data_IF_151940445684
#
_entry.id   IF_151940445684
#
_cell.length_a   1.000
_cell.length_b   1.000
_cell.length_c   1.000
_cell.angle_alpha   90.00
_cell.angle_beta   90.00
_cell.angle_gamma   90.00
#
_symmetry.space_group_name_H-M   'P 1'
#
loop_
_entity.id
_entity.type
_entity.pdbx_description
1 polymer ?
#
# COMPACT_ATOMS: atom_id res chain seq x y z
N UNK A 1 -67.67 37.62 -41.60
CA UNK A 1 -66.65 36.62 -42.03
C UNK A 1 -65.13 37.44 -41.26
N UNK A 2 -65.01 37.49 -39.83
CA UNK A 2 -64.11 37.47 -39.05
C UNK A 2 -62.38 37.01 -39.19
N UNK A 3 -61.77 38.23 -39.59
CA UNK A 3 -60.45 38.30 -38.59
C UNK A 3 -59.29 37.19 -38.58
N UNK A 4 -58.72 37.83 -39.76
CA UNK A 4 -56.97 36.95 -39.05
C UNK A 4 -56.24 37.66 -39.04
N UNK A 5 -55.71 37.45 -37.67
CA UNK A 5 -54.68 37.58 -36.74
C UNK A 5 -53.31 37.64 -37.20
N UNK A 6 -52.39 38.16 -37.30
CA UNK A 6 -50.81 37.83 -37.29
C UNK A 6 -50.48 37.28 -35.87
N UNK A 7 -48.88 36.55 -35.70
CA UNK A 7 -48.27 36.41 -34.19
C UNK A 7 -46.91 36.89 -35.28
N UNK A 8 -45.97 37.30 -34.36
CA UNK A 8 -44.55 37.72 -34.71
C UNK A 8 -44.17 36.36 -34.45
N UNK A 9 -42.66 36.19 -34.85
CA UNK A 9 -41.65 35.06 -34.00
C UNK A 9 -40.41 35.33 -34.09
N UNK A 10 -39.87 36.41 -33.34
CA UNK A 10 -38.21 36.91 -33.65
C UNK A 10 -38.02 36.21 -32.92
N UNK A 11 -36.45 35.83 -32.77
CA UNK A 11 -35.28 35.40 -32.36
C UNK A 11 -35.32 34.15 -31.23
N UNK A 12 -34.45 33.42 -31.24
CA UNK A 12 -34.11 32.04 -30.06
C UNK A 12 -32.99 30.94 -30.78
N UNK A 13 -32.33 31.95 -31.45
CA UNK A 13 -31.13 30.30 -31.68
C UNK A 13 -29.99 31.31 -31.10
N UNK A 14 -29.57 31.61 -29.82
CA UNK A 14 -28.07 32.01 -29.75
C UNK A 14 -27.70 31.53 -27.77
N UNK A 15 -28.26 30.25 -27.75
CA UNK A 15 -28.00 30.12 -26.13
C UNK A 15 -27.64 28.45 -26.09
N UNK A 16 -27.58 27.71 -27.48
CA UNK A 16 -26.86 26.67 -27.10
C UNK A 16 -25.18 26.78 -26.81
N UNK A 17 -24.53 27.36 -27.44
CA UNK A 17 -23.04 27.98 -27.97
C UNK A 17 -22.10 27.53 -26.41
N UNK A 18 -22.93 28.40 -25.21
CA UNK A 18 -22.61 28.44 -23.69
C UNK A 18 -22.01 27.87 -22.92
N UNK A 19 -23.32 26.51 -22.71
CA UNK A 19 -23.27 25.37 -21.92
C UNK A 19 -21.90 24.59 -21.95
N UNK A 20 -21.73 24.39 -23.52
CA UNK A 20 -20.70 23.31 -24.20
C UNK A 20 -19.04 23.84 -23.80
N UNK A 21 -18.71 24.82 -23.99
CA UNK A 21 -17.27 25.18 -23.05
C UNK A 21 -17.30 25.74 -22.13
N UNK A 22 -18.17 25.66 -21.01
CA UNK A 22 -18.03 25.30 -19.13
C UNK A 22 -18.12 23.98 -18.81
N UNK A 23 -18.31 22.87 -19.93
CA UNK A 23 -18.39 21.77 -19.64
C UNK A 23 -16.67 21.01 -20.07
N UNK A 24 -15.84 21.79 -21.04
CA UNK A 24 -15.00 21.46 -21.40
C UNK A 24 -13.99 21.79 -20.98
N UNK A 25 -14.24 23.11 -20.28
CA UNK A 25 -13.40 24.01 -19.29
C UNK A 25 -12.95 23.02 -17.66
N UNK A 26 -14.20 22.64 -17.46
CA UNK A 26 -14.44 21.72 -15.97
C UNK A 26 -13.82 20.74 -16.00
N UNK A 27 -13.56 19.63 -17.27
CA UNK A 27 -12.42 18.61 -17.51
C UNK A 27 -11.24 18.44 -17.69
N UNK A 28 -10.82 19.72 -18.26
CA UNK A 28 -9.34 20.26 -18.83
C UNK A 28 -8.84 20.17 -17.02
N UNK A 29 -9.13 21.67 -16.24
CA UNK A 29 -9.05 21.54 -15.13
C UNK A 29 -8.42 20.89 -14.26
N UNK A 30 -9.94 19.66 -13.83
CA UNK A 30 -9.58 19.08 -12.93
C UNK A 30 -8.19 18.07 -13.27
N UNK A 31 -8.23 17.42 -14.96
CA UNK A 31 -6.77 16.78 -15.39
C UNK A 31 -5.46 17.13 -15.09
N UNK A 32 -5.67 18.93 -15.03
CA UNK A 32 -4.27 19.23 -14.51
C UNK A 32 -4.07 19.14 -13.34
N UNK A 33 -4.81 19.45 -12.16
CA UNK A 33 -4.57 19.70 -11.02
C UNK A 33 -4.36 17.98 -10.67
N UNK A 34 -4.52 16.63 -10.95
CA UNK A 34 -4.77 15.57 -10.71
C UNK A 34 -2.71 14.94 -11.14
N UNK A 35 -2.20 16.02 -11.88
CA UNK A 35 -0.86 15.22 -12.43
C UNK A 35 0.08 16.27 -11.43
N UNK A 36 -0.36 17.21 -10.68
CA UNK A 36 1.34 18.36 -10.41
C UNK A 36 1.75 17.37 -8.84
N UNK A 37 1.15 16.57 -8.38
CA UNK A 37 1.13 16.16 -7.06
C UNK A 37 2.00 15.15 -6.48
N UNK A 38 2.09 14.26 -7.59
CA UNK A 38 3.12 13.31 -7.74
C UNK A 38 4.24 12.94 -8.19
N UNK A 39 5.44 13.48 -7.86
CA UNK A 39 6.63 13.15 -8.03
C UNK A 39 6.70 12.86 -6.55
N UNK A 40 6.06 11.60 -6.13
CA UNK A 40 7.34 10.65 -5.54
C UNK A 40 8.63 10.45 -6.20
N UNK A 41 9.42 11.29 -6.50
CA UNK A 41 10.73 11.29 -6.48
C UNK A 41 10.99 10.88 -5.18
N UNK A 42 11.40 9.42 -5.31
CA UNK A 42 12.33 8.52 -4.69
C UNK A 42 13.39 9.04 -4.18
N UNK A 43 13.64 10.01 -3.19
CA UNK A 43 14.53 10.89 -2.63
C UNK A 43 15.60 10.27 -2.20
N UNK A 44 16.70 10.15 -2.96
CA UNK A 44 18.41 9.47 -2.72
C UNK A 44 18.30 9.87 -1.07
N UNK A 45 18.54 8.55 -0.55
CA UNK A 45 18.18 9.22 1.07
C UNK A 45 20.26 9.08 1.38
N UNK A 46 19.97 10.02 1.88
CA UNK A 46 21.50 9.84 2.96
C UNK A 46 21.09 9.04 4.20
N UNK A 47 21.68 7.79 4.26
CA UNK A 47 19.81 6.78 4.12
C UNK A 47 19.89 6.66 6.02
N UNK A 48 20.93 7.09 6.58
CA UNK A 48 20.95 6.93 8.25
C UNK A 48 20.47 7.74 9.41
N UNK A 49 20.25 9.25 8.61
CA UNK A 49 19.55 10.33 9.30
C UNK A 49 18.38 10.30 9.02
N UNK A 50 17.46 9.92 8.02
CA UNK A 50 16.23 9.69 7.51
C UNK A 50 15.67 9.26 8.24
N UNK A 51 15.93 7.53 8.22
CA UNK A 51 15.16 6.48 8.91
C UNK A 51 14.60 6.67 10.31
N UNK A 52 15.71 7.02 11.51
CA UNK A 52 15.21 7.21 12.15
C UNK A 52 14.74 8.43 12.63
N UNK A 53 14.84 9.61 11.76
CA UNK A 53 13.88 10.63 11.35
C UNK A 53 12.81 10.46 11.15
N UNK A 54 11.87 9.76 10.11
CA UNK A 54 10.79 9.34 9.69
C UNK A 54 9.77 8.33 11.19
N UNK A 55 10.91 6.87 11.54
CA UNK A 55 10.43 6.54 13.11
C UNK A 55 9.78 7.56 13.90
N UNK A 56 10.56 8.62 13.95
CA UNK A 56 10.34 9.64 15.00
C UNK A 56 9.29 10.22 14.48
N UNK A 57 8.83 10.54 13.08
CA UNK A 57 7.72 10.95 12.62
C UNK A 57 6.44 10.56 12.94
N UNK A 58 6.59 9.40 12.31
CA UNK A 58 5.18 8.03 12.88
C UNK A 58 5.16 7.84 14.31
N UNK A 59 6.19 7.86 15.16
CA UNK A 59 5.79 7.78 16.71
C UNK A 59 5.16 9.14 17.11
N UNK A 60 5.22 10.14 17.07
CA UNK A 60 4.52 11.66 16.80
C UNK A 60 3.14 11.83 16.38
N UNK A 61 3.21 10.89 15.48
CA UNK A 61 1.81 11.12 15.30
C UNK A 61 0.79 9.90 15.53
N UNK A 62 1.18 9.01 15.83
CA UNK A 62 0.49 7.89 17.07
C UNK A 62 0.50 8.55 18.41
N UNK A 63 1.12 9.22 19.00
CA UNK A 63 1.15 9.87 20.11
C UNK A 63 0.11 10.83 20.07
N UNK A 64 0.12 11.59 19.33
CA UNK A 64 -1.18 12.82 18.86
C UNK A 64 -2.43 11.60 18.91
N UNK A 65 -2.55 10.48 18.70
CA UNK A 65 -3.68 9.70 18.78
C UNK A 65 -4.15 9.21 20.47
N UNK A 66 -2.87 8.73 20.42
CA UNK A 66 -3.08 7.94 21.93
C UNK A 66 -3.27 9.17 23.05
N UNK A 67 -2.62 10.63 22.72
CA UNK A 67 -3.30 11.23 23.92
C UNK A 67 -4.85 12.41 23.62
N UNK A 68 -5.21 12.13 22.74
CA UNK A 68 -6.82 12.73 22.29
C UNK A 68 -7.64 11.29 22.60
N UNK A 69 -7.12 9.98 22.78
CA UNK A 69 -8.16 9.34 23.26
C UNK A 69 -7.64 8.81 24.67
N UNK A 70 -6.67 9.43 25.88
CA UNK A 70 -6.45 8.79 26.91
C UNK A 70 -5.76 7.66 26.73
N UNK A 71 -5.29 7.30 25.65
CA UNK A 71 -4.61 5.64 26.01
C UNK A 71 -3.84 5.89 26.39
N UNK A 72 -3.02 5.15 27.26
CA UNK A 72 -1.40 5.01 28.06
C UNK A 72 -0.90 3.79 27.50
N UNK A 73 0.19 3.96 26.72
CA UNK A 73 0.84 2.69 26.19
C UNK A 73 1.57 1.61 27.19
N UNK A 74 1.55 0.57 26.53
CA UNK A 74 2.01 -0.78 27.13
C UNK A 74 3.45 -0.79 27.65
N UNK A 75 3.56 -1.42 28.37
CA UNK A 75 5.34 -1.33 28.81
C UNK A 75 5.83 -1.79 28.03
N UNK A 76 7.20 -1.90 27.44
CA UNK A 76 8.40 -2.27 26.98
C UNK A 76 8.02 -3.84 27.42
N UNK A 77 8.32 -4.69 26.08
CA UNK A 77 7.67 -5.99 26.72
C UNK A 77 9.19 -6.77 26.56
N UNK A 78 9.40 -7.40 27.49
CA UNK A 78 10.81 -8.43 27.88
C UNK A 78 11.36 -9.35 26.67
N UNK A 79 12.31 -9.55 26.48
CA UNK A 79 13.33 -10.33 25.16
C UNK A 79 12.63 -11.28 24.72
N UNK A 80 12.10 -12.50 25.70
CA UNK A 80 11.57 -13.55 24.71
C UNK A 80 10.14 -13.17 24.69
N UNK A 81 9.17 -12.26 25.40
CA UNK A 81 8.37 -11.77 24.60
C UNK A 81 8.60 -10.97 22.88
N UNK A 82 9.66 -9.90 23.47
CA UNK A 82 9.67 -9.50 21.70
C UNK A 82 10.44 -10.30 20.83
N UNK A 83 10.94 -11.29 21.27
CA UNK A 83 11.51 -12.11 20.29
C UNK A 83 10.18 -13.35 19.28
N UNK A 84 9.62 -13.51 20.14
CA UNK A 84 8.44 -14.54 19.86
C UNK A 84 7.18 -13.74 18.89
N UNK A 85 6.84 -12.45 19.27
CA UNK A 85 6.19 -11.15 18.36
C UNK A 85 6.94 -10.79 17.18
N UNK A 86 8.34 -10.72 17.53
CA UNK A 86 8.64 -10.09 15.71
C UNK A 86 8.44 -10.88 14.87
N UNK A 87 9.05 -12.74 15.25
CA UNK A 87 9.27 -13.60 14.67
C UNK A 87 7.42 -14.23 13.44
N UNK A 88 6.78 -14.06 14.72
CA UNK A 88 5.33 -14.31 14.26
C UNK A 88 4.57 -13.10 13.23
N UNK A 89 4.93 -11.80 13.61
CA UNK A 89 4.53 -10.94 12.90
C UNK A 89 4.55 -10.40 11.60
N UNK A 90 6.46 -10.62 11.37
CA UNK A 90 7.18 -10.65 10.36
C UNK A 90 7.37 -11.89 9.28
N UNK A 91 7.33 -13.14 9.92
CA UNK A 91 7.50 -13.87 8.87
C UNK A 91 6.60 -15.40 9.57
N UNK A 92 5.61 -14.79 10.11
CA UNK A 92 4.14 -15.63 10.79
C UNK A 92 4.68 -17.25 11.20
N UNK A 93 6.11 -17.08 11.59
CA UNK A 93 6.17 -18.45 11.98
C UNK A 93 7.01 -18.38 13.42
N UNK A 94 7.27 -19.14 14.78
CA UNK A 94 7.63 -18.84 15.71
C UNK A 94 9.70 -19.17 15.63
N UNK A 95 10.09 -18.77 16.45
CA UNK A 95 11.53 -18.71 16.13
C UNK A 95 12.12 -20.29 16.30
N UNK A 96 12.80 -20.90 15.86
CA UNK A 96 13.49 -22.21 15.92
C UNK A 96 14.21 -21.78 17.52
N UNK A 97 15.02 -22.92 18.08
CA UNK A 97 15.58 -22.91 19.27
C UNK A 97 17.24 -22.35 19.29
N UNK A 98 17.82 -22.91 17.96
CA UNK A 98 18.88 -21.94 18.07
C UNK A 98 19.07 -20.83 17.81
N UNK A 99 17.50 -20.43 16.97
CA UNK A 99 17.56 -18.41 16.82
C UNK A 99 16.77 -17.67 18.31
N UNK A 100 16.32 -18.45 19.17
CA UNK A 100 15.77 -18.08 20.18
C UNK A 100 17.30 -17.61 20.83
N UNK A 101 18.15 -18.88 21.06
CA UNK A 101 19.30 -19.05 21.99
C UNK A 101 20.06 -18.06 21.68
N UNK A 102 20.47 -17.79 20.35
CA UNK A 102 21.42 -17.09 19.78
C UNK A 102 20.80 -15.38 20.30
N UNK A 103 19.70 -14.93 19.96
CA UNK A 103 19.33 -13.66 20.30
C UNK A 103 18.85 -13.58 22.15
N UNK A 104 18.62 -14.42 22.76
CA UNK A 104 18.58 -14.24 24.14
C UNK A 104 20.27 -13.98 24.81
N UNK A 105 21.11 -14.56 23.76
CA UNK A 105 22.27 -14.78 24.31
C UNK A 105 22.91 -13.36 24.22
N UNK A 106 22.56 -12.76 23.14
CA UNK A 106 22.88 -11.03 22.52
C UNK A 106 22.32 -10.22 23.06
N UNK A 107 24.11 -10.05 24.15
CA UNK A 107 23.72 -8.23 25.23
C UNK A 107 24.13 -7.24 24.43
N UNK A 108 24.03 -7.23 23.27
CA UNK A 108 24.28 -5.67 22.38
C UNK A 108 23.40 -5.06 22.80
N UNK A 109 23.27 -3.36 22.64
CA UNK A 109 22.08 -2.62 23.15
C UNK A 109 21.41 -2.61 22.00
N UNK A 110 21.59 -2.92 20.56
CA UNK A 110 21.08 -2.57 19.48
C UNK A 110 20.62 -4.68 18.86
N UNK A 111 20.56 -5.07 19.61
CA UNK A 111 19.89 -6.85 19.02
C UNK A 111 18.63 -6.50 18.52
N UNK A 112 17.90 -5.73 19.06
CA UNK A 112 16.54 -5.53 18.53
C UNK A 112 16.35 -5.28 17.09
N UNK A 113 17.11 -4.06 16.96
CA UNK A 113 17.15 -3.56 15.57
C UNK A 113 17.85 -4.70 14.19
N UNK A 114 19.14 -5.26 14.65
CA UNK A 114 19.94 -6.21 14.29
C UNK A 114 18.43 -7.26 14.03
N UNK A 115 17.69 -7.91 15.14
CA UNK A 115 16.90 -8.87 15.06
C UNK A 115 16.12 -8.80 13.66
N UNK A 116 15.06 -7.73 13.52
CA UNK A 116 14.39 -6.98 12.93
C UNK A 116 15.08 -6.65 11.22
N UNK A 117 16.18 -6.27 11.17
CA UNK A 117 16.96 -5.93 9.91
C UNK A 117 17.20 -7.46 9.43
N UNK A 118 17.28 -8.36 10.62
CA UNK A 118 17.43 -9.52 9.68
C UNK A 118 16.48 -10.08 9.30
N UNK A 119 15.00 -10.17 10.01
CA UNK A 119 13.84 -10.60 9.99
C UNK A 119 13.69 -10.33 8.37
N UNK A 120 12.98 -8.63 8.31
CA UNK A 120 12.79 -8.17 7.13
C UNK A 120 13.57 -8.36 5.65
N UNK A 121 14.93 -8.92 6.19
CA UNK A 121 15.52 -9.52 4.66
C UNK A 121 15.57 -11.32 4.88
N UNK A 122 14.86 -11.20 5.34
CA UNK A 122 14.37 -13.22 5.98
C UNK A 122 13.17 -13.83 4.51
N UNK A 123 14.12 -15.00 3.05
CA UNK A 123 13.11 -14.91 1.95
C UNK A 123 11.37 -15.13 3.00
N UNK A 124 11.19 -15.38 4.12
CA UNK A 124 9.93 -16.36 4.74
C UNK A 124 9.48 -14.40 4.74
N UNK A 125 9.71 -13.77 4.42
CA UNK A 125 8.86 -12.63 5.73
C UNK A 125 7.99 -12.07 3.88
N UNK A 126 8.81 -12.11 2.50
CA UNK A 126 7.73 -11.92 1.78
C UNK A 126 6.91 -13.27 1.90
N UNK A 127 7.46 -14.29 1.41
CA UNK A 127 6.54 -15.47 1.71
C UNK A 127 5.24 -14.93 2.85
N UNK A 128 4.93 -14.90 4.24
CA UNK A 128 4.12 -14.49 4.61
C UNK A 128 3.47 -13.27 4.71
N UNK A 129 3.92 -12.42 4.36
CA UNK A 129 3.06 -10.67 3.78
C UNK A 129 2.71 -11.48 2.40
N UNK A 130 2.89 -12.33 1.25
CA UNK A 130 2.14 -12.43 0.70
C UNK A 130 1.28 -13.53 0.91
N UNK A 131 1.70 -14.89 1.64
CA UNK A 131 0.23 -15.48 2.16
C UNK A 131 -1.10 -14.28 2.68
N UNK A 132 -0.95 -13.64 3.47
CA UNK A 132 -1.77 -12.24 4.22
C UNK A 132 -2.60 -11.54 2.86
N UNK A 133 -1.77 -11.02 1.59
CA UNK A 133 -2.55 -10.63 0.73
C UNK A 133 -3.22 -11.44 -0.10
N UNK A 134 -2.75 -12.76 -0.23
CA UNK A 134 -3.62 -13.12 -1.29
C UNK A 134 -4.46 -13.51 -0.55
N UNK A 135 -5.00 -14.10 1.25
CA UNK A 135 -6.57 -13.52 1.56
C UNK A 135 -6.82 -12.59 1.49
N UNK A 136 -6.45 -11.38 1.49
CA UNK A 136 -7.27 -9.77 1.43
C UNK A 136 -8.09 -10.26 -0.14
N UNK A 137 -6.89 -10.55 -1.19
CA UNK A 137 -7.63 -9.99 -2.39
C UNK A 137 -8.06 -11.12 -2.86
N UNK A 138 -8.22 -12.35 -2.92
CA UNK A 138 -8.72 -13.52 -3.57
C UNK A 138 -9.88 -14.31 -2.41
N UNK A 139 -9.59 -14.02 -1.30
CA UNK A 139 -10.39 -14.65 -0.26
C UNK A 139 -10.43 -16.01 0.46
N UNK A 140 -11.31 -16.40 1.32
CA UNK A 140 -11.07 -17.79 1.86
C UNK A 140 -12.39 -18.40 0.74
N UNK A 141 -12.62 -18.66 -0.18
CA UNK A 141 -13.07 -19.66 -1.30
C UNK A 141 -11.93 -20.63 -1.65
N UNK A 142 -12.92 -21.83 -2.45
CA UNK A 142 -12.73 -23.43 -2.93
C UNK A 142 -11.00 -22.74 -4.01
N UNK A 143 -9.97 -22.82 -3.43
CA UNK A 143 -8.47 -22.47 -3.92
C UNK A 143 -8.90 -23.11 -5.11
N UNK A 144 -7.97 -22.23 -6.07
CA UNK A 144 -7.93 -22.52 -7.17
C UNK A 144 -6.44 -22.73 -6.99
N UNK A 145 -5.42 -23.76 -6.36
CA UNK A 145 -4.19 -24.19 -5.61
C UNK A 145 -3.09 -23.55 -6.90
N UNK A 146 -3.35 -23.86 -7.95
CA UNK A 146 -2.90 -22.62 -8.98
C UNK A 146 -2.84 -21.35 -9.01
N UNK A 147 -3.68 -20.23 -9.02
CA UNK A 147 -3.81 -19.74 -8.97
C UNK A 147 -3.50 -18.80 -7.66
N UNK A 148 -3.55 -19.40 -6.46
CA UNK A 148 -2.92 -18.98 -5.23
C UNK A 148 -1.28 -19.29 -5.61
N UNK A 149 -1.10 -20.10 -5.86
CA UNK A 149 0.47 -20.37 -5.99
C UNK A 149 1.19 -19.28 -6.95
N UNK A 150 0.77 -19.13 -8.50
CA UNK A 150 1.44 -18.02 -8.99
C UNK A 150 1.27 -17.02 -8.17
N UNK A 151 0.05 -16.52 -7.85
CA UNK A 151 0.17 -14.90 -7.41
C UNK A 151 1.12 -15.02 -6.49
N UNK A 152 0.69 -15.97 -5.72
CA UNK A 152 1.86 -16.06 -4.03
C UNK A 152 2.94 -16.14 -4.12
N UNK A 153 3.47 -16.75 -4.68
CA UNK A 153 4.90 -17.41 -5.14
C UNK A 153 5.53 -15.56 -6.16
N UNK A 154 4.65 -14.94 -6.87
CA UNK A 154 5.07 -13.60 -7.06
C UNK A 154 5.07 -12.53 -6.53
N UNK A 155 4.00 -12.48 -5.70
CA UNK A 155 3.97 -11.45 -4.54
C UNK A 155 5.00 -11.36 -3.36
N UNK A 156 5.20 -12.67 -3.00
CA UNK A 156 6.56 -13.11 -2.58
C UNK A 156 7.89 -12.52 -2.80
N UNK A 157 8.37 -12.39 -4.31
CA UNK A 157 9.41 -12.06 -5.12
C UNK A 157 9.05 -10.67 -5.24
N UNK A 158 8.03 -10.11 -5.18
CA UNK A 158 7.87 -8.39 -4.85
C UNK A 158 8.18 -7.68 -4.05
N UNK A 159 7.49 -8.34 -2.47
CA UNK A 159 8.00 -8.32 -1.16
C UNK A 159 8.94 -8.20 -0.72
N UNK A 160 9.75 -9.46 -0.94
CA UNK A 160 11.37 -9.66 -0.70
C UNK A 160 12.19 -8.42 -1.19
N UNK A 161 11.83 -8.02 -2.92
CA UNK A 161 12.79 -7.54 -3.24
C UNK A 161 12.45 -5.36 -3.12
N UNK A 162 11.62 -5.40 -1.66
CA UNK A 162 11.02 -4.45 -1.45
C UNK A 162 10.76 -3.28 -2.26
N UNK A 163 10.10 -3.87 -3.18
CA UNK A 163 9.41 -3.08 -4.59
C UNK A 163 8.37 -2.01 -3.76
N UNK A 164 8.25 -0.57 -4.40
CA UNK A 164 7.15 -0.02 -4.10
C UNK A 164 5.88 -0.26 -4.05
N UNK A 165 5.04 -0.35 -3.24
CA UNK A 165 3.71 -0.82 -3.17
C UNK A 165 2.91 -0.29 -4.15
N UNK A 166 3.02 1.09 -4.51
CA UNK A 166 2.35 1.43 -5.64
C UNK A 166 2.85 0.60 -7.13
N UNK A 167 3.82 0.46 -7.73
CA UNK A 167 4.11 0.09 -8.56
C UNK A 167 3.67 -1.98 -8.53
N UNK A 168 3.47 -2.17 -7.48
CA UNK A 168 3.01 -3.68 -7.20
C UNK A 168 1.55 -3.75 -7.77
N UNK A 169 0.75 -2.58 -7.59
CA UNK A 169 -0.84 -2.31 -7.13
C UNK A 169 -0.73 -1.83 -8.87
N UNK A 170 0.10 -1.01 -9.48
CA UNK A 170 0.12 -0.76 -11.16
C UNK A 170 0.04 -2.31 -11.92
N UNK A 171 0.58 -3.06 -11.28
CA UNK A 171 0.88 -4.20 -12.21
C UNK A 171 -0.13 -5.25 -12.30
N UNK A 172 -0.69 -5.26 -11.07
CA UNK A 172 -1.69 -5.93 -10.45
C UNK A 172 -2.88 -5.48 -11.13
N UNK A 173 -3.59 -3.96 -11.80
CA UNK A 173 -4.70 -3.48 -11.93
C UNK A 173 -4.51 -3.48 -13.67
N UNK A 174 -3.17 -3.23 -13.89
CA UNK A 174 -2.99 -2.86 -15.50
C UNK A 174 -2.82 -4.27 -16.34
N UNK A 175 -2.53 -5.62 -15.27
CA UNK A 175 -1.95 -6.83 -15.63
C UNK A 175 -2.87 -7.51 -16.92
N UNK A 176 -2.72 -7.90 -17.79
CA UNK A 176 -2.94 -8.82 -19.59
C UNK A 176 -1.68 -9.93 -19.88
N UNK A 177 -2.73 -10.92 -20.50
CA UNK A 177 -1.97 -11.78 -20.78
C UNK A 177 -2.29 -12.99 -20.41
N UNK A 178 -1.23 -13.80 -20.33
CA UNK A 178 -1.40 -15.22 -19.68
C UNK A 178 -0.87 -15.14 -18.26
N UNK A 179 -1.34 -16.15 -17.30
CA UNK A 179 -0.54 -16.47 -15.71
C UNK A 179 0.88 -17.13 -16.24
N UNK A 180 1.13 -17.48 -17.23
CA UNK A 180 2.74 -17.81 -17.35
C UNK A 180 3.41 -16.77 -17.99
N UNK A 181 2.81 -15.68 -18.47
CA UNK A 181 3.42 -14.35 -19.20
C UNK A 181 3.65 -13.10 -18.11
N UNK A 182 2.53 -13.48 -17.21
CA UNK A 182 2.35 -12.46 -16.34
C UNK A 182 1.39 -12.94 -14.96
N UNK A 183 1.96 -13.40 -13.93
CA UNK A 183 1.44 -13.54 -12.61
C UNK A 183 0.74 -13.00 -12.04
N UNK A 184 0.92 -11.42 -12.25
CA UNK A 184 -0.23 -10.45 -11.75
C UNK A 184 -1.82 -10.79 -12.38
N UNK A 185 -1.48 -11.30 -13.33
CA UNK A 185 -3.45 -11.17 -14.29
C UNK A 185 -3.82 -12.54 -13.35
N UNK A 186 -3.68 -13.42 -12.02
CA UNK A 186 -4.07 -14.40 -11.35
C UNK A 186 -4.70 -13.46 -10.31
N UNK A 187 -4.97 -12.23 -10.16
CA UNK A 187 -5.55 -11.48 -8.92
C UNK A 187 -7.02 -11.12 -9.44
#
# INVERSE_FOLDING_TARGET
MLNTRKPALLAGLALLGCAACLLVAFTSVQADELKEDRKTEAAPADESDGEAALSAAIDREIAKVWERDGIKPAPTSGDAEFLRRAYLDTVGMPPSADEAAAFIDDKTPDKRNKLIDKLVDDPRFGEHLADMWLEVLVGRGKANQNTDLVLGTWLAEQFNENRGFDQVMYDMITATGSMADNPAVAY
#
